data_IF_579879789717
#
_entry.id   IF_579879789717
#
_cell.length_a   1.000
_cell.length_b   1.000
_cell.length_c   1.000
_cell.angle_alpha   90.00
_cell.angle_beta   90.00
_cell.angle_gamma   90.00
#
_symmetry.space_group_name_H-M   'P 1'
#
loop_
_entity.id
_entity.type
_entity.pdbx_description
1 polymer ?
#
# COMPACT_ATOMS: atom_id res chain seq x y z
N UNK A 1 45.41 -15.06 59.23
CA UNK A 1 44.22 -15.36 58.30
C UNK A 1 44.76 -16.93 57.86
N UNK A 2 44.13 -17.92 57.41
CA UNK A 2 44.13 -19.07 56.88
C UNK A 2 44.77 -18.76 55.82
N UNK A 3 45.93 -19.83 55.22
CA UNK A 3 46.10 -19.70 53.69
C UNK A 3 45.08 -20.39 52.85
N UNK A 4 44.05 -20.77 53.34
CA UNK A 4 43.17 -21.76 52.59
C UNK A 4 41.99 -20.60 52.35
N UNK A 5 41.93 -19.56 53.36
CA UNK A 5 40.81 -18.24 53.15
C UNK A 5 41.32 -17.32 52.08
N UNK A 6 43.04 -16.70 52.27
CA UNK A 6 43.53 -16.27 51.60
C UNK A 6 43.07 -16.42 49.82
N UNK A 7 43.38 -17.99 49.86
CA UNK A 7 42.52 -18.48 48.60
C UNK A 7 41.66 -18.93 47.72
N UNK A 8 40.94 -18.67 48.44
CA UNK A 8 39.04 -18.73 48.36
C UNK A 8 38.67 -17.70 47.98
N UNK A 9 39.49 -16.01 49.45
CA UNK A 9 39.24 -15.08 48.80
C UNK A 9 39.41 -14.55 47.11
N UNK A 10 40.71 -14.96 46.97
CA UNK A 10 41.58 -14.87 45.67
C UNK A 10 41.01 -15.60 44.37
N UNK A 11 40.36 -16.85 44.19
CA UNK A 11 39.22 -17.19 43.60
C UNK A 11 38.04 -16.40 43.74
N UNK A 12 37.39 -16.36 44.90
CA UNK A 12 36.10 -15.31 44.45
C UNK A 12 36.30 -14.38 43.65
N UNK A 13 36.92 -13.63 43.82
CA UNK A 13 37.80 -12.20 43.30
C UNK A 13 38.14 -12.19 42.02
N UNK A 14 38.65 -13.39 41.38
CA UNK A 14 38.86 -13.85 39.73
C UNK A 14 37.69 -13.84 39.66
N UNK A 15 36.75 -15.26 39.97
CA UNK A 15 35.43 -14.81 39.54
C UNK A 15 34.22 -14.01 39.71
N UNK A 16 34.28 -13.41 40.18
CA UNK A 16 33.55 -11.50 40.13
C UNK A 16 34.31 -10.55 38.79
N UNK A 17 35.19 -10.63 38.88
CA UNK A 17 36.14 -10.11 37.67
C UNK A 17 35.80 -10.76 36.63
N UNK A 18 36.07 -11.94 36.62
CA UNK A 18 35.68 -12.67 34.98
C UNK A 18 34.04 -12.88 34.80
N UNK A 19 33.16 -12.45 35.75
CA UNK A 19 31.60 -12.44 35.45
C UNK A 19 31.30 -11.26 34.84
N UNK A 20 31.79 -10.35 35.28
CA UNK A 20 31.82 -8.46 35.05
C UNK A 20 32.57 -8.57 33.41
N UNK A 21 33.94 -8.84 33.32
CA UNK A 21 34.47 -9.10 32.03
C UNK A 21 33.34 -9.79 31.29
N UNK A 22 33.02 -10.27 31.09
CA UNK A 22 32.00 -11.45 30.18
C UNK A 22 30.80 -11.11 30.38
N UNK A 23 30.64 -10.50 31.07
CA UNK A 23 28.88 -9.63 31.13
C UNK A 23 28.77 -8.57 30.31
N UNK A 24 30.08 -7.79 30.31
CA UNK A 24 31.00 -6.28 29.58
C UNK A 24 30.73 -6.89 27.97
N UNK A 25 31.28 -7.81 27.97
CA UNK A 25 31.94 -8.94 26.46
C UNK A 25 30.79 -9.32 25.59
N UNK A 26 29.80 -10.04 26.73
CA UNK A 26 28.56 -10.53 26.13
C UNK A 26 27.31 -9.31 26.08
N UNK A 27 27.06 -8.49 27.21
CA UNK A 27 26.18 -6.87 26.78
C UNK A 27 26.85 -5.76 26.43
N UNK A 28 27.73 -6.30 24.94
CA UNK A 28 27.45 -5.69 24.26
C UNK A 28 26.27 -4.91 23.66
N UNK A 29 25.37 -3.61 24.28
CA UNK A 29 24.65 -2.83 23.76
C UNK A 29 24.45 -3.75 22.36
N UNK A 30 23.60 -3.99 21.48
CA UNK A 30 23.65 -3.94 20.51
C UNK A 30 22.95 -3.00 20.10
N UNK A 31 24.16 -2.27 18.98
CA UNK A 31 23.11 -0.75 18.86
C UNK A 31 21.49 -1.13 18.17
N UNK A 32 20.78 -0.43 18.71
CA UNK A 32 19.22 -0.50 18.68
C UNK A 32 19.55 -0.15 16.70
N UNK A 33 19.24 -1.06 16.09
CA UNK A 33 19.66 -1.05 14.08
C UNK A 33 17.97 -1.20 13.95
N UNK A 34 17.11 -1.01 14.37
CA UNK A 34 15.63 0.12 13.87
C UNK A 34 15.94 1.28 13.48
N UNK A 35 16.43 0.77 11.68
CA UNK A 35 16.37 2.19 10.96
C UNK A 35 14.90 2.92 10.86
N UNK A 36 14.66 3.83 11.38
CA UNK A 36 13.94 4.45 10.97
C UNK A 36 14.54 5.36 9.18
N UNK A 37 13.27 4.74 8.73
CA UNK A 37 13.21 5.29 7.10
C UNK A 37 12.93 6.44 6.90
N UNK A 38 13.78 6.91 5.68
CA UNK A 38 13.52 8.05 5.35
C UNK A 38 11.88 8.21 4.74
N UNK A 39 11.23 9.50 5.26
CA UNK A 39 9.91 9.67 4.34
C UNK A 39 9.87 9.14 3.04
N UNK A 40 9.09 9.01 2.14
CA UNK A 40 8.46 8.61 0.83
C UNK A 40 9.16 9.98 -0.30
N UNK A 41 9.91 9.73 -0.87
CA UNK A 41 10.42 10.99 -1.64
C UNK A 41 10.67 10.74 -3.02
N UNK A 42 10.47 9.61 -3.86
CA UNK A 42 10.54 9.46 -5.12
C UNK A 42 9.04 10.18 -5.62
N UNK A 43 8.74 10.74 -6.72
CA UNK A 43 7.54 11.58 -7.66
C UNK A 43 6.79 10.09 -7.39
N UNK A 44 5.40 10.63 -7.68
CA UNK A 44 4.46 10.19 -7.99
C UNK A 44 3.62 10.77 -9.52
N UNK A 45 3.21 10.10 -10.37
CA UNK A 45 2.94 10.16 -12.14
C UNK A 45 1.09 9.85 -11.62
N UNK A 46 0.38 11.45 -11.36
CA UNK A 46 -0.90 11.23 -11.20
C UNK A 46 -1.51 11.27 -13.26
N UNK A 47 -2.69 10.11 -13.38
CA UNK A 47 -3.19 10.33 -14.45
C UNK A 47 -4.47 10.89 -14.50
N UNK A 48 -4.94 11.77 -15.77
CA UNK A 48 -6.02 12.00 -15.88
C UNK A 48 -6.87 11.20 -16.74
N UNK A 49 -8.50 11.24 -16.94
CA UNK A 49 -9.35 11.05 -18.09
C UNK A 49 -10.58 12.03 -17.69
N UNK A 50 -10.68 12.87 -19.11
CA UNK A 50 -12.02 14.04 -18.53
C UNK A 50 -12.12 14.39 -17.29
N UNK A 51 -10.90 15.34 -17.03
CA UNK A 51 -10.75 16.07 -15.77
C UNK A 51 -10.79 15.16 -14.62
N UNK A 52 -11.16 13.99 -14.65
CA UNK A 52 -10.94 13.21 -13.17
C UNK A 52 -9.48 12.63 -13.25
N UNK A 53 -8.91 12.40 -11.99
CA UNK A 53 -8.11 11.97 -11.21
C UNK A 53 -8.43 10.39 -11.50
N UNK A 54 -7.50 9.66 -12.54
CA UNK A 54 -6.94 8.45 -12.08
C UNK A 54 -5.65 7.21 -12.11
N UNK A 55 -5.57 6.75 -12.04
CA UNK A 55 -4.50 5.50 -12.13
C UNK A 55 -2.76 6.69 -11.72
N UNK A 56 -3.05 6.67 -10.06
CA UNK A 56 -1.85 7.27 -9.39
C UNK A 56 -0.59 6.11 -10.09
N UNK A 57 0.45 6.51 -10.70
CA UNK A 57 1.56 5.76 -11.06
C UNK A 57 2.69 6.05 -10.29
N UNK A 58 3.28 4.77 -9.55
CA UNK A 58 5.05 5.00 -8.86
C UNK A 58 5.93 4.71 -9.36
N UNK A 59 7.35 5.22 -9.21
CA UNK A 59 8.22 5.51 -10.05
C UNK A 59 9.34 4.25 -9.60
N UNK A 60 9.89 3.73 -10.51
CA UNK A 60 10.39 2.13 -10.53
C UNK A 60 12.13 3.09 -10.77
N UNK A 61 12.82 2.67 -10.05
CA UNK A 61 14.48 2.80 -10.31
C UNK A 61 15.10 1.95 -11.38
N UNK A 62 14.85 0.99 -11.17
CA UNK A 62 15.07 -0.16 -12.18
C UNK A 62 14.14 -0.60 -13.15
N UNK A 63 14.61 -0.56 -14.71
CA UNK A 63 13.74 -0.83 -15.75
C UNK A 63 12.91 -1.64 -15.34
N UNK A 64 12.07 -2.74 -15.24
CA UNK A 64 11.05 -3.22 -15.16
C UNK A 64 10.93 -4.48 -16.57
N UNK A 65 10.64 -5.53 -16.53
CA UNK A 65 9.98 -5.77 -17.56
C UNK A 65 8.31 -5.73 -17.77
N UNK A 66 8.44 -4.55 -18.75
CA UNK A 66 6.73 -4.28 -19.21
C UNK A 66 5.92 -5.24 -19.47
N UNK A 67 6.33 -6.18 -19.88
CA UNK A 67 5.18 -7.46 -20.06
C UNK A 67 3.84 -7.40 -18.60
N UNK A 68 4.61 -7.66 -17.83
CA UNK A 68 4.52 -7.90 -16.17
C UNK A 68 3.50 -6.79 -15.76
N UNK A 69 3.87 -5.89 -16.21
CA UNK A 69 3.58 -4.18 -15.70
C UNK A 69 2.32 -3.66 -16.23
N UNK A 70 1.44 -4.66 -15.41
CA UNK A 70 -0.32 -4.55 -16.22
C UNK A 70 -1.48 -4.17 -15.07
N UNK A 71 -0.74 -3.44 -14.25
CA UNK A 71 -2.09 -3.41 -12.98
C UNK A 71 -3.02 -1.97 -13.51
N UNK A 72 -2.56 -1.23 -14.06
CA UNK A 72 -3.68 -0.32 -14.59
C UNK A 72 -3.55 -0.30 -15.95
N UNK A 73 -4.82 0.48 -16.42
CA UNK A 73 -5.22 0.61 -17.74
C UNK A 73 -5.89 2.38 -17.76
N UNK A 74 -5.61 3.33 -18.61
CA UNK A 74 -5.73 4.13 -19.22
C UNK A 74 -6.43 4.42 -19.98
N UNK A 75 -7.81 5.11 -20.12
CA UNK A 75 -8.15 5.37 -21.23
C UNK A 75 -7.86 6.98 -22.16
N UNK A 76 -7.34 6.79 -23.19
CA UNK A 76 -7.26 7.86 -23.98
C UNK A 76 -8.80 8.75 -24.83
N UNK A 77 -8.77 9.98 -24.39
CA UNK A 77 -9.68 10.27 -25.16
C UNK A 77 -9.62 10.73 -26.70
N UNK A 78 -10.61 11.27 -26.90
CA UNK A 78 -10.40 11.26 -28.85
C UNK A 78 -9.28 12.63 -29.11
N UNK A 79 -9.23 13.39 -28.69
CA UNK A 79 -8.25 14.00 -29.06
C UNK A 79 -6.62 13.69 -28.57
N UNK A 80 -6.81 12.75 -28.16
CA UNK A 80 -5.46 11.88 -27.81
C UNK A 80 -4.53 12.56 -27.43
N UNK A 81 -4.62 13.01 -26.06
CA UNK A 81 -4.23 14.10 -25.24
C UNK A 81 -4.10 13.10 -24.07
N UNK A 82 -3.21 12.95 -22.83
CA UNK A 82 -3.31 12.32 -21.93
C UNK A 82 -2.73 13.65 -20.95
N UNK A 83 -3.56 14.41 -20.13
CA UNK A 83 -3.00 14.95 -19.17
C UNK A 83 -2.55 14.14 -17.81
N UNK A 84 -1.78 14.92 -17.55
CA UNK A 84 -0.84 14.21 -16.29
C UNK A 84 -0.32 15.25 -15.50
N UNK A 85 -0.41 14.69 -14.47
CA UNK A 85 0.72 15.29 -13.14
C UNK A 85 1.78 14.92 -12.12
N UNK A 86 2.51 15.54 -11.93
CA UNK A 86 3.78 14.43 -11.37
C UNK A 86 3.66 15.20 -10.06
N UNK A 87 3.86 14.60 -9.10
CA UNK A 87 3.85 15.22 -7.81
C UNK A 87 5.64 14.99 -7.43
N UNK A 88 6.66 15.70 -8.01
CA UNK A 88 7.74 15.24 -7.61
C UNK A 88 8.39 16.17 -6.74
N UNK A 89 7.88 16.71 -5.92
CA UNK A 89 8.28 17.44 -4.44
C UNK A 89 9.27 18.53 -4.76
N UNK A 90 10.69 17.92 -3.98
CA UNK A 90 11.67 18.54 -4.21
C UNK A 90 12.93 17.59 -4.81
N UNK A 91 11.77 16.32 -5.51
CA UNK A 91 12.90 15.92 -6.83
C UNK A 91 13.02 16.45 -7.97
N UNK A 92 14.41 16.73 -8.10
CA UNK A 92 14.14 17.52 -9.44
C UNK A 92 13.76 16.66 -10.83
N UNK A 93 13.64 17.22 -11.86
CA UNK A 93 13.74 16.65 -12.95
C UNK A 93 14.02 17.13 -14.37
N UNK A 94 14.91 16.50 -14.92
CA UNK A 94 15.55 17.23 -16.11
C UNK A 94 14.94 17.03 -17.28
N UNK A 95 14.49 15.89 -17.68
CA UNK A 95 13.58 15.42 -18.51
C UNK A 95 12.27 14.55 -18.36
N UNK A 96 11.63 14.60 -19.26
CA UNK A 96 10.43 13.98 -18.98
C UNK A 96 10.17 13.18 -20.41
N UNK A 97 9.88 12.13 -20.84
CA UNK A 97 9.76 11.57 -21.95
C UNK A 97 8.63 10.51 -22.08
N UNK A 98 8.54 9.68 -22.65
CA UNK A 98 7.70 8.43 -22.77
C UNK A 98 7.63 7.44 -24.03
N UNK A 99 7.66 6.19 -23.46
CA UNK A 99 7.65 5.35 -24.99
C UNK A 99 5.84 4.50 -24.93
N UNK A 100 5.48 3.95 -26.16
CA UNK A 100 4.56 3.44 -26.43
C UNK A 100 4.87 1.83 -27.08
N UNK A 101 4.59 1.20 -26.60
CA UNK A 101 4.89 -0.20 -27.01
C UNK A 101 3.94 -1.17 -27.33
N UNK A 102 3.51 -2.34 -28.07
CA UNK A 102 3.28 -3.53 -28.58
C UNK A 102 2.70 -4.00 -26.96
N UNK A 103 2.14 -4.82 -26.10
CA UNK A 103 1.96 -5.57 -25.40
C UNK A 103 3.10 -6.53 -25.14
N UNK A 104 3.11 -7.25 -25.84
CA UNK A 104 4.48 -8.17 -25.98
C UNK A 104 5.95 -7.46 -26.15
N UNK A 105 5.80 -5.80 -25.65
CA UNK A 105 7.10 -4.99 -25.49
C UNK A 105 8.01 -5.05 -27.24
N UNK A 106 7.59 -5.77 -28.00
CA UNK A 106 8.60 -6.28 -29.39
C UNK A 106 8.75 -5.16 -30.39
N UNK A 107 7.37 -4.35 -30.30
CA UNK A 107 7.27 -3.13 -31.13
C UNK A 107 7.29 -1.93 -30.76
N UNK A 108 7.82 -1.17 -30.57
CA UNK A 108 7.98 0.42 -30.25
C UNK A 108 7.15 0.98 -31.14
N UNK A 109 5.98 1.58 -30.70
CA UNK A 109 5.42 2.61 -31.66
C UNK A 109 5.62 4.22 -31.69
N UNK A 110 5.74 4.48 -29.97
CA UNK A 110 6.55 6.11 -30.04
C UNK A 110 7.50 5.66 -29.08
N UNK A 111 8.51 6.87 -28.99
CA UNK A 111 9.46 7.23 -28.44
C UNK A 111 9.37 8.71 -28.19
N UNK A 112 9.18 9.28 -27.34
CA UNK A 112 9.08 11.17 -27.39
C UNK A 112 9.01 11.93 -25.94
N UNK A 113 10.09 12.60 -26.37
CA UNK A 113 10.49 13.56 -25.17
C UNK A 113 8.93 15.23 -25.17
N UNK A 114 8.91 15.25 -23.69
CA UNK A 114 7.92 16.37 -23.90
C UNK A 114 8.42 17.49 -23.39
N UNK A 115 8.33 18.64 -24.74
CA UNK A 115 9.07 20.05 -24.76
C UNK A 115 8.04 20.79 -23.96
N UNK A 116 7.13 20.33 -23.56
CA UNK A 116 6.46 21.50 -23.11
C UNK A 116 5.75 21.20 -21.53
N UNK A 117 6.04 21.73 -21.03
CA UNK A 117 5.31 20.89 -19.52
C UNK A 117 5.51 22.15 -18.58
N UNK A 118 4.29 22.85 -17.42
CA UNK A 118 4.63 23.77 -16.82
C UNK A 118 4.78 23.18 -15.14
N UNK A 119 6.01 23.68 -14.27
CA UNK A 119 6.36 23.06 -12.92
C UNK A 119 6.28 24.29 -11.81
N UNK A 120 5.43 24.10 -11.22
CA UNK A 120 5.17 24.70 -9.91
C UNK A 120 4.92 24.30 -8.48
N UNK A 121 5.88 24.53 -7.54
CA UNK A 121 5.50 23.88 -6.46
C UNK A 121 5.30 23.11 -5.76
N UNK A 122 6.80 22.40 -6.84
CA UNK A 122 6.68 20.86 -6.55
C UNK A 122 5.87 19.95 -7.44
N UNK A 123 5.32 20.45 -9.34
CA UNK A 123 4.23 19.42 -9.05
C UNK A 123 4.63 19.94 -10.90
N UNK A 124 4.97 19.12 -11.52
CA UNK A 124 4.87 18.78 -12.45
C UNK A 124 3.51 18.78 -13.34
N UNK A 125 2.66 19.89 -14.51
CA UNK A 125 1.33 19.48 -15.05
C UNK A 125 2.35 19.56 -16.85
N UNK A 126 1.98 18.21 -17.27
CA UNK A 126 2.26 18.00 -18.92
C UNK A 126 0.46 17.68 -19.49
N UNK A 127 0.72 17.40 -21.10
CA UNK A 127 -0.16 16.82 -21.64
C UNK A 127 0.77 15.96 -22.24
N UNK A 128 0.45 14.63 -22.64
CA UNK A 128 1.31 14.06 -23.15
C UNK A 128 0.52 13.56 -24.85
N UNK A 129 1.13 14.00 -25.65
CA UNK A 129 0.30 14.19 -26.97
C UNK A 129 0.79 12.18 -27.52
N UNK A 130 -0.65 11.62 -27.79
CA UNK A 130 -0.88 10.15 -28.14
C UNK A 130 -0.76 10.45 -29.78
N UNK A 131 -0.04 10.58 -30.49
CA UNK A 131 -0.31 11.02 -31.84
C UNK A 131 -0.29 9.59 -32.41
N UNK A 132 0.43 8.49 -32.66
CA UNK A 132 0.40 7.52 -33.13
C UNK A 132 -0.76 7.02 -33.40
N UNK A 133 -0.67 5.94 -34.70
CA UNK A 133 -1.86 5.51 -34.39
C UNK A 133 -2.12 4.16 -34.02
N UNK A 134 -3.52 4.15 -32.73
CA UNK A 134 -3.83 2.97 -31.97
C UNK A 134 -4.91 2.05 -32.72
N UNK A 135 -4.98 1.26 -32.33
CA UNK A 135 -6.44 0.21 -32.88
C UNK A 135 -7.23 0.49 -31.91
N UNK A 136 -8.35 0.96 -32.16
CA UNK A 136 -10.06 1.61 -31.02
C UNK A 136 -9.81 0.14 -30.18
N UNK A 137 -9.85 0.40 -28.73
CA UNK A 137 -10.22 -0.85 -27.88
C UNK A 137 -8.87 -2.24 -27.72
N UNK A 138 -8.17 -1.38 -28.40
CA UNK A 138 -6.55 -2.53 -28.36
C UNK A 138 -5.71 -1.57 -27.52
N UNK A 139 -4.92 -2.86 -26.36
CA UNK A 139 -4.24 -2.21 -25.41
C UNK A 139 -2.76 -1.95 -25.84
N UNK A 140 -2.06 -0.97 -25.02
CA UNK A 140 -1.07 -1.14 -25.35
C UNK A 140 -0.22 -0.30 -23.73
N UNK A 141 1.28 -0.84 -23.97
CA UNK A 141 1.84 -0.23 -22.84
C UNK A 141 2.52 0.78 -23.10
N UNK A 142 2.41 1.87 -22.25
CA UNK A 142 2.67 3.31 -22.16
C UNK A 142 3.67 3.29 -20.95
N UNK A 143 4.78 3.80 -21.22
CA UNK A 143 5.90 3.64 -20.16
C UNK A 143 6.30 5.64 -20.00
N UNK A 144 6.51 5.91 -18.95
CA UNK A 144 7.07 7.10 -18.59
C UNK A 144 7.95 7.40 -17.92
N UNK A 145 9.25 8.18 -18.64
CA UNK A 145 10.29 8.39 -17.83
C UNK A 145 10.42 9.74 -17.43
N UNK A 146 10.97 9.45 -16.15
CA UNK A 146 11.54 11.28 -15.58
C UNK A 146 13.34 10.40 -15.43
N UNK A 147 13.96 11.47 -16.12
CA UNK A 147 15.04 11.70 -15.64
C UNK A 147 15.92 12.45 -14.83
N UNK A 148 16.81 12.13 -13.82
CA UNK A 148 17.39 13.46 -13.00
C UNK A 148 18.98 12.71 -12.84
N UNK A 149 20.03 13.72 -13.42
CA UNK A 149 21.21 13.03 -13.88
C UNK A 149 21.26 11.98 -14.35
N UNK A 150 21.78 10.76 -13.69
CA UNK A 150 22.07 9.57 -14.91
C UNK A 150 21.23 8.48 -13.85
N UNK A 151 19.92 9.06 -13.40
CA UNK A 151 19.02 7.78 -12.83
C UNK A 151 17.53 8.50 -13.77
N UNK A 152 17.06 7.39 -14.27
CA UNK A 152 15.89 7.33 -14.73
C UNK A 152 15.14 6.73 -13.78
N UNK A 153 14.00 7.60 -13.57
CA UNK A 153 12.47 6.82 -13.04
C UNK A 153 11.60 5.98 -13.65
N UNK A 154 10.82 4.77 -14.08
CA UNK A 154 10.19 4.51 -15.17
C UNK A 154 8.81 4.54 -14.25
N UNK A 155 7.56 4.40 -14.88
CA UNK A 155 6.40 4.42 -14.36
C UNK A 155 5.84 3.95 -15.81
N UNK A 156 4.64 2.49 -15.50
CA UNK A 156 3.81 1.74 -16.50
C UNK A 156 2.62 1.69 -15.85
N UNK A 157 2.04 1.76 -17.60
CA UNK A 157 0.46 1.60 -17.25
C UNK A 157 0.07 1.01 -18.57
N UNK A 158 -1.22 0.54 -18.84
CA UNK A 158 -1.41 0.35 -20.29
C UNK A 158 -2.16 1.41 -20.43
N UNK A 159 -2.64 1.51 -21.77
CA UNK A 159 -3.25 2.31 -22.45
C UNK A 159 -4.09 1.77 -23.56
N UNK A 160 -5.69 2.61 -23.88
CA UNK A 160 -6.62 2.40 -24.39
C UNK A 160 -7.03 3.16 -25.30
N UNK A 161 -7.29 3.56 -26.43
CA UNK A 161 -8.55 3.55 -26.94
C UNK A 161 -9.76 3.58 -26.80
N UNK A 162 -10.90 4.12 -25.93
CA UNK A 162 -11.96 3.16 -25.74
C UNK A 162 -13.35 3.61 -26.45
N UNK A 163 -13.43 2.90 -27.65
CA UNK A 163 -14.90 2.88 -28.61
C UNK A 163 -16.08 1.75 -27.51
N UNK A 164 -17.13 2.87 -27.08
CA UNK A 164 -18.31 2.03 -26.75
C UNK A 164 -18.17 1.40 -25.00
N UNK A 165 -16.84 2.16 -24.46
CA UNK A 165 -16.82 1.26 -23.11
C UNK A 165 -17.25 2.09 -21.90
N UNK A 166 -17.44 3.08 -22.16
CA UNK A 166 -18.74 3.86 -21.41
C UNK A 166 -17.39 3.96 -19.49
N UNK A 167 -16.61 4.48 -20.36
CA UNK A 167 -15.55 4.48 -18.61
C UNK A 167 -16.05 5.51 -17.72
N UNK A 168 -16.22 6.87 -18.64
CA UNK A 168 -16.16 8.12 -17.43
C UNK A 168 -17.44 7.38 -16.55
N UNK A 169 -18.66 6.97 -17.53
CA UNK A 169 -19.99 6.82 -16.86
C UNK A 169 -20.07 5.59 -15.33
N UNK A 170 -18.66 4.74 -15.88
CA UNK A 170 -18.39 4.00 -15.07
C UNK A 170 -17.56 4.70 -13.48
N UNK A 171 -16.57 5.57 -14.00
CA UNK A 171 -16.23 5.75 -12.75
C UNK A 171 -16.91 7.00 -11.88
N UNK A 172 -17.92 7.35 -12.57
CA UNK A 172 -18.98 8.25 -11.48
C UNK A 172 -19.55 7.47 -11.09
N UNK A 173 -20.24 6.33 -11.61
CA UNK A 173 -21.30 5.59 -10.89
C UNK A 173 -20.25 5.22 -9.52
N UNK A 174 -18.72 4.32 -9.40
CA UNK A 174 -18.14 3.65 -8.21
C UNK A 174 -18.44 5.17 -7.53
N UNK A 175 -17.92 6.42 -7.61
CA UNK A 175 -18.18 7.30 -6.75
C UNK A 175 -19.09 8.16 -5.99
N UNK A 176 -20.48 7.85 -6.95
CA UNK A 176 -21.33 8.20 -6.44
C UNK A 176 -22.03 6.85 -5.91
N UNK A 177 -22.02 5.22 -6.17
CA UNK A 177 -22.12 4.54 -5.17
C UNK A 177 -21.20 4.31 -3.53
N UNK A 178 -20.41 4.77 -3.77
CA UNK A 178 -19.46 5.24 -2.56
C UNK A 178 -19.41 6.30 -1.65
N UNK A 179 -19.73 7.62 -2.37
CA UNK A 179 -20.30 8.50 -1.38
C UNK A 179 -21.89 8.12 -0.82
N UNK A 180 -22.76 7.40 -1.98
CA UNK A 180 -24.03 7.23 -1.05
C UNK A 180 -23.67 5.94 0.09
N UNK A 181 -23.05 4.86 0.11
CA UNK A 181 -23.00 4.28 0.95
C UNK A 181 -22.52 5.11 2.61
N UNK A 182 -21.65 5.79 2.52
CA UNK A 182 -21.64 6.93 3.73
C UNK A 182 -23.13 7.49 4.44
N UNK A 183 -23.84 7.96 3.06
CA UNK A 183 -25.06 8.82 3.35
C UNK A 183 -26.42 7.76 4.29
N UNK A 184 -26.50 8.05 5.26
CA UNK A 184 -27.79 7.14 6.05
C UNK A 184 -28.95 7.22 5.26
N UNK A 185 -29.31 8.17 4.89
CA UNK A 185 -30.74 9.25 4.86
C UNK A 185 -30.50 9.23 3.14
N UNK A 186 -30.38 8.37 2.08
CA UNK A 186 -29.80 8.27 0.63
C UNK A 186 -29.70 6.68 0.01
N UNK A 187 -29.65 6.16 1.38
CA UNK A 187 -29.07 4.73 0.70
C UNK A 187 -29.78 3.65 0.56
N UNK A 188 -30.93 4.11 0.47
CA UNK A 188 -32.38 3.14 -0.07
C UNK A 188 -32.28 3.10 -1.67
N UNK A 189 -31.38 3.58 -2.46
CA UNK A 189 -31.16 3.82 -4.06
C UNK A 189 -29.79 2.78 -4.40
N UNK A 190 -29.35 2.69 -3.32
CA UNK A 190 -28.29 1.25 -3.22
C UNK A 190 -29.03 0.05 -3.46
N UNK A 191 -29.82 -0.52 -2.80
CA UNK A 191 -30.66 -1.36 -2.81
C UNK A 191 -31.05 -2.34 -4.18
N UNK A 192 -31.16 -1.32 -5.08
CA UNK A 192 -31.24 -1.81 -6.66
C UNK A 192 -29.87 -2.08 -7.27
N UNK A 193 -29.23 -2.47 -6.34
CA UNK A 193 -27.98 -2.89 -7.42
C UNK A 193 -27.53 -3.97 -6.64
N UNK A 194 -27.75 -4.30 -5.06
CA UNK A 194 -27.34 -5.31 -3.98
C UNK A 194 -28.55 -6.47 -4.54
N UNK A 195 -27.34 -7.57 -4.35
CA UNK A 195 -28.01 -8.85 -4.28
C UNK A 195 -27.85 -9.88 -3.32
N UNK A 196 -28.38 -9.11 -2.27
CA UNK A 196 -28.47 -10.02 -0.77
C UNK A 196 -28.71 -11.28 -0.49
N UNK A 197 -28.03 -12.10 -0.39
CA UNK A 197 -27.98 -13.86 -0.17
C UNK A 197 -27.60 -14.35 1.86
N UNK A 198 -28.59 -14.77 2.11
CA UNK A 198 -29.01 -15.16 3.58
C UNK A 198 -27.79 -16.32 4.03
N UNK A 199 -26.82 -16.58 3.27
CA UNK A 199 -25.16 -17.65 3.38
C UNK A 199 -24.52 -16.99 3.50
N UNK A 200 -24.33 -15.37 3.19
CA UNK A 200 -23.52 -14.40 3.30
C UNK A 200 -23.02 -14.19 4.52
N UNK A 201 -21.64 -13.80 4.77
CA UNK A 201 -21.08 -13.43 6.08
C UNK A 201 -21.84 -11.61 6.37
N UNK A 202 -22.60 -11.56 7.35
CA UNK A 202 -22.98 -9.95 7.57
C UNK A 202 -22.76 -10.24 9.22
N UNK A 203 -21.69 -10.59 9.16
CA UNK A 203 -20.83 -10.34 11.14
C UNK A 203 -20.53 -9.45 11.40
N UNK A 204 -18.86 -8.70 10.04
CA UNK A 204 -18.30 -8.39 10.25
C UNK A 204 -18.13 -6.51 8.95
N UNK A 205 -17.82 -5.92 9.30
CA UNK A 205 -17.48 -4.78 8.08
C UNK A 205 -15.77 -4.90 7.50
N UNK A 206 -15.39 -6.06 7.70
CA UNK A 206 -13.81 -6.25 7.21
C UNK A 206 -14.14 -7.22 5.59
N UNK A 207 -15.27 -7.87 5.66
CA UNK A 207 -15.44 -8.09 3.88
C UNK A 207 -16.94 -7.87 3.91
N UNK A 208 -17.39 -7.04 2.97
CA UNK A 208 -18.22 -6.42 2.24
C UNK A 208 -18.64 -7.10 1.17
N UNK A 209 -19.77 -7.52 0.58
CA UNK A 209 -19.63 -7.70 -1.26
C UNK A 209 -21.06 -7.46 -1.71
N UNK A 210 -21.20 -7.36 -3.06
CA UNK A 210 -22.64 -7.40 -3.50
C UNK A 210 -23.58 -8.04 -3.16
N UNK A 211 -23.89 -9.24 -2.48
CA UNK A 211 -24.11 -10.51 -1.45
C UNK A 211 -24.98 -9.81 0.08
N UNK A 212 -23.89 -9.11 0.58
CA UNK A 212 -24.38 -8.53 1.96
C UNK A 212 -25.56 -7.73 2.08
N UNK A 213 -26.04 -7.46 3.34
CA UNK A 213 -27.08 -6.60 3.63
C UNK A 213 -26.87 -5.12 2.94
N UNK A 214 -27.81 -4.43 2.99
CA UNK A 214 -28.11 -2.72 2.67
C UNK A 214 -26.65 -2.25 4.36
N UNK A 215 -27.30 -3.15 5.01
CA UNK A 215 -26.95 -2.18 6.50
C UNK A 215 -25.56 -2.30 6.37
N UNK A 216 -25.16 -3.85 6.08
CA UNK A 216 -23.40 -3.69 5.71
C UNK A 216 -22.97 -2.58 4.97
N UNK A 217 -23.28 -2.98 3.36
CA UNK A 217 -22.74 -1.97 2.74
C UNK A 217 -22.64 -0.80 3.41
N UNK A 218 -23.82 -0.24 3.62
CA UNK A 218 -23.82 1.46 4.48
C UNK A 218 -23.23 1.61 6.02
N UNK A 219 -22.18 0.83 6.06
CA UNK A 219 -21.67 0.86 7.38
C UNK A 219 -22.07 0.62 8.71
N UNK A 220 -23.01 -0.10 8.33
CA UNK A 220 -23.72 -0.64 10.02
C UNK A 220 -23.73 0.65 10.89
N UNK A 221 -23.20 0.31 12.12
CA UNK A 221 -23.16 1.16 13.36
C UNK A 221 -22.04 2.21 13.65
N UNK A 222 -21.47 1.53 12.28
CA UNK A 222 -19.85 2.32 12.16
C UNK A 222 -19.98 3.35 11.92
N UNK A 223 -19.04 4.50 12.38
CA UNK A 223 -19.01 5.73 12.37
C UNK A 223 -17.63 6.78 12.19
N UNK A 224 -16.94 5.74 10.53
CA UNK A 224 -16.15 6.16 10.46
C UNK A 224 -16.04 7.79 9.37
N UNK A 225 -15.15 8.69 9.44
CA UNK A 225 -15.13 9.06 8.77
C UNK A 225 -13.66 9.36 7.32
N UNK A 226 -14.32 9.50 6.09
CA UNK A 226 -13.04 9.47 5.40
C UNK A 226 -12.15 10.71 5.42
N UNK A 227 -11.06 9.86 5.27
CA UNK A 227 -9.91 10.89 5.96
C UNK A 227 -8.86 11.04 4.21
N UNK A 228 -8.75 10.13 3.74
CA UNK A 228 -8.37 10.58 2.23
C UNK A 228 -9.31 10.47 0.95
N UNK A 229 -9.16 11.66 0.08
CA UNK A 229 -9.75 11.37 -0.89
C UNK A 229 -9.27 10.12 -1.63
N UNK A 230 -10.89 9.19 -2.02
CA UNK A 230 -10.80 8.07 -2.87
C UNK A 230 -9.65 8.36 -4.17
N UNK A 231 -8.54 7.32 -4.25
CA UNK A 231 -7.70 7.15 -5.09
C UNK A 231 -8.46 6.24 -6.12
N UNK A 232 -8.61 6.79 -7.42
CA UNK A 232 -9.60 5.65 -8.19
C UNK A 232 -8.54 4.89 -9.18
N UNK A 233 -8.26 3.42 -9.54
CA UNK A 233 -7.51 2.50 -10.16
C UNK A 233 -8.35 2.09 -11.24
N UNK A 234 -8.43 1.99 -12.53
CA UNK A 234 -9.32 1.49 -13.50
C UNK A 234 -8.13 0.17 -13.87
N UNK A 235 -8.91 -1.12 -13.56
CA UNK A 235 -8.23 -2.50 -13.69
C UNK A 235 -8.30 -3.13 -15.22
N UNK A 236 -9.75 -3.00 -15.80
CA UNK A 236 -10.37 -3.28 -16.80
C UNK A 236 -11.15 -2.29 -17.53
N UNK A 237 -11.00 -2.15 -18.81
CA UNK A 237 -11.96 -1.48 -19.93
C UNK A 237 -12.21 -2.23 -20.97
N UNK A 238 -13.11 -2.86 -21.34
CA UNK A 238 -14.15 -3.19 -22.10
C UNK A 238 -15.13 -2.93 -22.77
N UNK A 239 -16.03 -3.74 -23.68
CA UNK A 239 -17.40 -2.89 -24.06
C UNK A 239 -18.43 -4.02 -23.08
N UNK A 240 -18.10 -4.97 -22.43
CA UNK A 240 -19.24 -5.60 -21.34
C UNK A 240 -19.34 -5.13 -20.36
N UNK A 241 -17.97 -4.64 -19.65
CA UNK A 241 -17.48 -4.00 -18.34
C UNK A 241 -16.48 -3.00 -18.38
N UNK A 242 -16.53 -2.38 -17.44
CA UNK A 242 -14.96 -2.24 -16.58
C UNK A 242 -15.04 -2.51 -15.11
N UNK A 243 -13.77 -2.57 -14.15
CA UNK A 243 -13.51 -2.69 -13.54
C UNK A 243 -12.88 -1.75 -12.42
N UNK A 244 -12.97 -1.20 -11.69
CA UNK A 244 -12.67 -0.07 -11.67
C UNK A 244 -12.14 -0.24 -9.84
N UNK A 245 -11.18 0.11 -8.93
CA UNK A 245 -11.07 -0.25 -7.28
C UNK A 245 -10.94 1.62 -7.04
N UNK A 246 -11.25 1.57 -5.68
CA UNK A 246 -11.29 3.16 -4.73
C UNK A 246 -10.49 2.60 -3.51
N UNK A 247 -9.75 3.65 -3.27
CA UNK A 247 -8.63 3.05 -2.52
C UNK A 247 -8.52 4.18 -1.62
N UNK A 248 -8.69 3.85 -0.25
CA UNK A 248 -8.97 5.26 0.38
C UNK A 248 -8.78 4.62 2.55
N UNK A 249 -8.33 5.76 3.24
CA UNK A 249 -8.15 5.85 4.55
C UNK A 249 -9.76 6.20 5.12
N UNK A 250 -10.04 5.60 6.26
CA UNK A 250 -11.14 6.00 7.13
C UNK A 250 -10.64 6.36 8.62
N UNK A 251 -11.22 6.59 9.48
CA UNK A 251 -11.09 7.36 10.42
C UNK A 251 -12.40 6.68 11.48
N UNK A 252 -12.39 5.87 12.72
CA UNK A 252 -13.19 6.03 13.51
C UNK A 252 -12.64 5.73 14.94
N UNK A 253 -13.40 6.25 15.88
CA UNK A 253 -13.31 6.41 17.39
C UNK A 253 -13.98 4.91 18.26
N UNK A 254 -12.79 4.02 18.48
CA UNK A 254 -13.16 2.99 19.04
C UNK A 254 -13.48 3.02 20.58
N UNK A 255 -13.44 1.91 20.58
CA UNK A 255 -14.43 1.45 21.87
C UNK A 255 -13.70 2.36 23.30
N UNK A 256 -12.30 2.31 23.53
CA UNK A 256 -12.10 2.90 24.48
C UNK A 256 -11.26 4.31 24.08
N UNK A 257 -12.22 4.96 23.10
CA UNK A 257 -12.06 6.34 22.52
C UNK A 257 -10.91 6.43 22.26
N UNK A 258 -10.25 5.95 21.89
CA UNK A 258 -8.82 6.25 20.57
C UNK A 258 -9.22 6.29 19.07
N UNK A 259 -8.63 7.03 18.37
CA UNK A 259 -8.90 6.98 17.41
C UNK A 259 -8.18 5.68 16.48
N UNK A 260 -9.14 5.13 15.50
CA UNK A 260 -8.17 4.42 14.95
C UNK A 260 -8.63 4.63 13.29
N UNK A 261 -7.59 3.66 12.81
CA UNK A 261 -7.30 3.82 11.30
C UNK A 261 -7.43 2.73 10.42
N UNK A 262 -8.01 3.05 9.14
CA UNK A 262 -8.89 1.40 8.23
C UNK A 262 -8.06 1.78 6.90
N UNK A 263 -7.23 1.00 6.35
CA UNK A 263 -7.25 1.08 5.08
C UNK A 263 -8.85 0.16 4.40
N UNK A 264 -8.87 0.91 3.45
CA UNK A 264 -10.62 0.14 2.70
C UNK A 264 -10.27 0.38 0.83
N UNK A 265 -10.57 -1.02 0.70
CA UNK A 265 -10.34 -1.21 -0.82
C UNK A 265 -11.75 -1.13 -1.23
N UNK A 266 -12.47 -0.33 -2.44
CA UNK A 266 -13.57 -1.13 -2.68
C UNK A 266 -13.29 -1.01 -4.01
N UNK A 267 -13.67 -2.20 -4.85
CA UNK A 267 -13.80 -3.05 -5.95
C UNK A 267 -14.94 -3.28 -6.80
N UNK A 268 -15.35 -2.84 -7.85
CA UNK A 268 -16.57 -2.38 -8.57
C UNK A 268 -16.45 -2.93 -10.37
N UNK A 269 -17.11 -4.41 -10.34
CA UNK A 269 -17.00 -4.25 -11.85
C UNK A 269 -18.23 -3.95 -12.11
N UNK A 270 -18.79 -3.25 -13.28
CA UNK A 270 -19.45 -2.29 -13.72
C UNK A 270 -19.89 -2.50 -15.29
N UNK A 271 -21.07 -2.48 -15.67
CA UNK A 271 -21.69 -3.15 -16.91
C UNK A 271 -22.95 -1.24 -17.15
N UNK A 272 -22.55 -0.45 -18.20
CA UNK A 272 -23.12 0.52 -18.46
C UNK A 272 -24.40 -0.32 -20.35
N UNK A 273 -25.23 -0.47 -20.16
CA UNK A 273 -26.17 -0.07 -21.04
C UNK A 273 -26.91 1.39 -21.99
N UNK A 274 -27.36 1.26 -22.72
CA UNK A 274 -27.97 2.73 -23.56
C UNK A 274 -28.99 3.34 -22.10
N UNK A 275 -29.52 2.45 -21.78
CA UNK A 275 -30.51 2.50 -20.37
C UNK A 275 -29.79 2.84 -19.28
N UNK A 276 -28.84 2.35 -18.78
CA UNK A 276 -28.95 1.77 -17.05
C UNK A 276 -27.32 1.60 -16.53
N UNK A 277 -26.73 1.74 -15.66
CA UNK A 277 -25.80 1.24 -15.18
C UNK A 277 -26.32 -0.04 -14.13
N UNK A 278 -25.34 -1.30 -14.29
CA UNK A 278 -25.56 -2.38 -13.86
C UNK A 278 -24.33 -2.41 -13.11
N UNK A 279 -24.62 -3.19 -11.79
CA UNK A 279 -23.14 -3.41 -10.76
C UNK A 279 -23.59 -5.30 -10.69
N UNK A 280 -22.56 -5.68 -11.34
CA UNK A 280 -22.18 -7.35 -11.60
C UNK A 280 -21.51 -7.84 -10.66
N UNK A 281 -20.55 -6.90 -9.77
CA UNK A 281 -19.80 -7.39 -8.74
C UNK A 281 -19.05 -5.85 -7.93
N UNK A 282 -19.38 -6.00 -6.89
CA UNK A 282 -19.19 -5.10 -5.43
C UNK A 282 -18.40 -6.02 -4.06
N UNK A 283 -17.04 -5.48 -4.06
CA UNK A 283 -16.53 -5.79 -2.88
C UNK A 283 -15.98 -4.72 -2.11
N UNK A 284 -15.83 -4.88 -0.64
CA UNK A 284 -15.18 -3.89 -0.05
C UNK A 284 -14.74 -4.92 1.39
N UNK A 285 -13.02 -4.63 0.84
CA UNK A 285 -12.40 -5.13 2.04
C UNK A 285 -11.61 -4.23 3.61
N UNK A 286 -11.92 -3.67 4.25
CA UNK A 286 -11.90 -2.77 5.71
C UNK A 286 -10.51 -3.06 6.53
N UNK A 287 -8.99 -3.12 6.57
CA UNK A 287 -8.61 -3.70 7.27
C UNK A 287 -7.80 -2.53 8.34
N UNK A 288 -7.53 -2.87 9.65
CA UNK A 288 -7.32 -1.58 10.23
C UNK A 288 -5.66 -1.67 10.73
N UNK A 289 -5.41 -0.36 10.25
CA UNK A 289 -3.77 0.39 10.53
C UNK A 289 -3.68 -0.07 11.54
N UNK A 290 -2.44 -0.97 11.93
CA UNK A 290 -2.24 -1.57 13.57
C UNK A 290 -1.36 -0.12 13.75
N UNK A 291 -1.88 0.23 15.32
CA UNK A 291 -0.41 1.23 15.92
C UNK A 291 -0.40 0.85 17.31
N UNK A 292 0.66 0.47 17.69
CA UNK A 292 0.98 -0.48 18.91
C UNK A 292 0.61 0.71 20.12
N UNK A 293 0.17 1.78 20.00
CA UNK A 293 -0.62 3.35 20.62
C UNK A 293 -2.01 2.50 21.30
N UNK A 294 -2.94 1.62 20.58
CA UNK A 294 -4.21 1.11 20.80
C UNK A 294 -4.26 -0.14 21.71
N UNK A 295 -5.03 0.29 23.07
CA UNK A 295 -5.15 -1.14 24.20
C UNK A 295 -5.29 -2.45 23.40
N UNK A 296 -4.76 -3.16 22.47
CA UNK A 296 -4.79 -4.63 22.06
C UNK A 296 -4.26 -5.22 22.96
N UNK A 297 -3.60 -4.60 23.90
CA UNK A 297 -2.82 -5.63 24.80
C UNK A 297 -3.98 -6.26 26.05
N UNK A 298 -4.46 -7.79 25.93
CA UNK A 298 -5.16 -8.31 26.98
C UNK A 298 -4.01 -9.15 27.91
N UNK A 299 -4.72 -9.73 29.19
CA UNK A 299 -3.64 -10.29 29.93
C UNK A 299 -2.87 -11.40 29.28
N UNK A 300 -3.53 -12.06 27.93
CA UNK A 300 -3.17 -13.34 27.91
C UNK A 300 -3.01 -13.37 26.20
N UNK A 301 -3.33 -11.93 25.30
CA UNK A 301 -3.36 -12.06 24.05
C UNK A 301 -3.26 -10.67 23.60
N UNK A 302 -2.59 -10.72 22.43
CA UNK A 302 -3.07 -9.34 21.75
C UNK A 302 -3.62 -9.61 20.37
N UNK A 303 -4.55 -8.31 20.33
CA UNK A 303 -5.46 -8.42 19.34
C UNK A 303 -4.57 -7.99 18.39
N UNK A 304 -4.80 -8.49 17.06
CA UNK A 304 -3.88 -7.58 15.85
C UNK A 304 -4.89 -6.57 14.92
N UNK A 305 -6.24 -7.13 15.04
CA UNK A 305 -7.22 -6.50 13.89
C UNK A 305 -7.01 -7.24 12.62
N UNK A 306 -6.89 -8.86 12.50
CA UNK A 306 -6.46 -9.34 11.39
C UNK A 306 -7.59 -9.81 10.63
N UNK A 307 -7.85 -9.78 9.79
CA UNK A 307 -9.36 -10.18 8.82
C UNK A 307 -9.05 -11.25 7.82
N UNK A 308 -7.82 -11.86 7.78
CA UNK A 308 -7.13 -12.87 6.72
C UNK A 308 -6.36 -14.31 7.97
N UNK A 309 -6.58 -15.41 7.50
CA UNK A 309 -5.93 -16.38 8.47
C UNK A 309 -4.35 -16.72 7.54
N UNK A 310 -4.46 -15.63 6.67
CA UNK A 310 -2.79 -15.53 5.93
C UNK A 310 -2.16 -14.75 6.17
N UNK A 311 -1.12 -14.98 7.50
CA UNK A 311 -0.46 -13.87 8.23
C UNK A 311 1.21 -14.72 8.16
N UNK A 312 1.82 -13.32 7.68
CA UNK A 312 3.09 -14.37 7.93
C UNK A 312 3.50 -13.74 9.08
N UNK A 313 3.81 -14.65 10.04
CA UNK A 313 4.55 -14.58 11.28
C UNK A 313 5.66 -16.19 11.58
N UNK A 314 6.66 -15.87 12.63
CA UNK A 314 7.62 -16.22 13.26
C UNK A 314 7.98 -16.14 14.88
N UNK A 315 7.86 -17.33 15.22
CA UNK A 315 8.75 -16.87 17.25
C UNK A 315 9.88 -17.93 17.20
N UNK A 316 10.43 -17.19 17.99
CA UNK A 316 11.67 -18.02 18.70
C UNK A 316 11.69 -19.51 19.11
N UNK A 317 12.13 -20.39 19.44
CA UNK A 317 12.38 -21.64 19.77
C UNK A 317 11.49 -21.54 21.43
N UNK A 318 11.90 -20.51 21.90
CA UNK A 318 10.66 -20.59 23.56
C UNK A 318 9.49 -20.45 23.04
N UNK A 319 9.12 -19.34 22.23
CA UNK A 319 7.84 -18.98 21.86
C UNK A 319 7.44 -17.63 22.82
N UNK A 320 9.07 -17.10 23.19
CA UNK A 320 8.61 -15.65 23.76
C UNK A 320 9.11 -14.46 23.14
N UNK A 321 9.01 -14.66 21.72
CA UNK A 321 9.30 -13.45 21.29
C UNK A 321 8.86 -14.40 19.71
N UNK A 322 7.57 -13.20 18.97
CA UNK A 322 6.83 -13.49 17.95
C UNK A 322 6.65 -12.33 17.33
N UNK A 323 7.26 -12.47 16.20
CA UNK A 323 7.07 -11.74 14.91
C UNK A 323 6.20 -11.82 13.56
N UNK A 324 5.25 -10.58 13.21
CA UNK A 324 4.40 -10.91 12.29
C UNK A 324 4.39 -10.09 11.38
N UNK A 325 3.76 -9.97 10.59
CA UNK A 325 3.60 -8.96 9.35
C UNK A 325 1.88 -8.45 9.44
N UNK A 326 1.52 -7.23 9.36
CA UNK A 326 0.59 -6.56 9.23
C UNK A 326 0.92 -5.35 8.66
N UNK A 327 0.03 -5.25 7.48
CA UNK A 327 -0.26 -4.36 6.77
C UNK A 327 0.60 -3.65 6.01
N UNK A 328 1.87 -4.36 5.35
CA UNK A 328 2.59 -4.45 5.21
C UNK A 328 3.95 -3.83 5.99
N UNK A 329 3.61 -4.07 7.47
CA UNK A 329 4.82 -3.72 8.12
C UNK A 329 4.91 -4.75 8.99
N UNK A 330 6.57 -4.72 9.87
CA UNK A 330 7.07 -6.10 10.61
C UNK A 330 6.56 -5.62 12.36
N UNK A 331 6.54 -6.43 12.56
CA UNK A 331 6.12 -5.96 14.26
C UNK A 331 6.62 -7.51 15.09
N UNK A 332 7.01 -7.11 16.19
CA UNK A 332 7.63 -8.23 17.17
C UNK A 332 7.07 -7.96 18.56
N UNK A 333 6.92 -8.97 19.05
CA UNK A 333 6.19 -9.02 20.41
C UNK A 333 6.82 -10.10 21.51
N UNK A 334 7.15 -9.36 22.50
CA UNK A 334 8.69 -10.28 23.46
C UNK A 334 7.00 -10.48 24.91
N UNK A 335 7.05 -11.28 24.78
CA UNK A 335 6.54 -12.24 25.87
C UNK A 335 6.18 -11.82 27.01
N UNK A 336 7.73 -11.72 27.64
CA UNK A 336 8.64 -11.68 28.62
C UNK A 336 8.29 -10.17 29.28
N UNK A 337 8.83 -9.64 28.16
CA UNK A 337 8.98 -8.02 28.88
C UNK A 337 7.36 -7.21 28.38
N UNK A 338 6.50 -8.06 28.07
CA UNK A 338 5.33 -7.63 27.18
C UNK A 338 5.77 -6.24 26.47
N UNK A 339 6.61 -6.44 25.23
CA UNK A 339 7.27 -5.05 24.68
C UNK A 339 6.04 -5.68 23.34
N UNK A 340 5.78 -4.46 22.43
CA UNK A 340 5.55 -5.06 20.93
C UNK A 340 6.64 -3.42 20.46
N UNK A 341 7.33 -3.95 19.22
CA UNK A 341 8.12 -3.25 18.42
C UNK A 341 8.45 -3.50 17.11
N UNK A 342 7.87 -1.98 16.45
CA UNK A 342 7.98 -1.87 15.07
C UNK A 342 9.15 -2.41 14.28
N UNK A 343 9.05 -3.19 13.77
CA UNK A 343 10.61 -3.50 13.09
C UNK A 343 10.94 -3.23 11.86
N UNK A 344 10.14 -3.20 10.90
CA UNK A 344 10.25 -2.39 9.46
C UNK A 344 8.30 -1.83 9.18
N UNK A 345 8.65 -0.52 8.65
CA UNK A 345 7.42 0.09 8.05
C UNK A 345 8.03 0.76 6.59
N UNK A 346 7.09 0.79 5.93
CA UNK A 346 7.11 2.43 5.04
C UNK A 346 6.57 3.02 5.11
N UNK A 347 5.87 3.22 6.27
CA UNK A 347 4.43 3.99 6.50
C UNK A 347 5.57 4.91 7.68
N UNK A 348 5.10 5.97 7.56
CA UNK A 348 5.74 7.57 8.22
C UNK A 348 4.47 7.48 9.63
N UNK A 349 4.67 7.93 10.07
CA UNK A 349 4.03 8.09 11.81
C UNK A 349 2.80 8.36 11.42
N UNK A 350 2.24 9.44 10.52
CA UNK A 350 1.06 10.12 9.61
C UNK A 350 -0.08 9.05 9.44
N UNK A 351 0.68 8.33 7.99
CA UNK A 351 0.28 7.29 7.32
C UNK A 351 -0.73 7.93 6.35
N UNK A 352 -0.98 9.24 5.69
CA UNK A 352 -1.63 9.65 4.77
C UNK A 352 -1.28 10.00 3.39
N UNK A 353 -0.36 9.41 3.44
CA UNK A 353 0.56 9.45 2.00
C UNK A 353 0.25 8.25 1.27
N UNK A 354 -0.17 8.37 0.07
CA UNK A 354 -0.35 7.26 -0.89
C UNK A 354 0.59 6.26 -1.31
N UNK A 355 1.66 7.14 -1.36
CA UNK A 355 3.26 6.39 -1.30
C UNK A 355 3.63 5.35 -0.13
N UNK A 356 3.14 5.66 0.97
CA UNK A 356 3.46 5.06 2.46
C UNK A 356 2.45 4.20 2.56
N UNK A 357 1.25 4.13 1.90
CA UNK A 357 0.34 3.16 1.96
C UNK A 357 0.31 2.05 1.01
N UNK A 358 1.07 2.35 0.05
CA UNK A 358 0.81 1.45 -1.00
C UNK A 358 1.27 0.34 -0.68
N UNK A 359 0.93 -1.04 -1.08
CA UNK A 359 0.89 -2.32 -0.73
C UNK A 359 1.44 -3.34 -1.76
N UNK A 360 2.09 -3.24 -2.70
CA UNK A 360 2.98 -3.66 -3.72
C UNK A 360 4.18 -4.28 -3.37
N UNK A 361 4.43 -4.13 -1.71
CA UNK A 361 5.75 -4.69 -1.21
C UNK A 361 5.32 -6.04 -0.40
N UNK A 362 5.87 -7.36 -0.49
CA UNK A 362 6.00 -8.60 0.77
C UNK A 362 6.88 -8.57 1.47
N UNK A 363 6.89 -9.12 3.21
CA UNK A 363 7.74 -9.24 3.71
C UNK A 363 7.59 -11.06 4.13
N UNK A 364 9.08 -11.36 4.44
CA UNK A 364 8.67 -12.56 4.56
C UNK A 364 10.15 -12.82 5.68
N UNK A 365 9.59 -13.12 6.77
CA UNK A 365 10.41 -13.61 8.05
C UNK A 365 11.33 -15.03 7.83
N UNK A 366 12.97 -14.78 7.94
CA UNK A 366 13.38 -15.88 7.48
C UNK A 366 13.50 -16.39 8.87
N UNK A 367 14.01 -15.76 10.33
CA UNK A 367 14.20 -16.38 11.40
C UNK A 367 14.09 -15.17 12.45
N UNK A 368 13.19 -15.70 13.56
CA UNK A 368 13.42 -14.67 15.19
C UNK A 368 14.46 -16.18 16.22
N UNK A 369 15.37 -14.92 17.00
CA UNK A 369 16.54 -15.58 17.79
C UNK A 369 15.85 -15.82 19.43
N UNK A 370 16.52 -16.17 20.28
CA UNK A 370 16.57 -15.92 21.81
C UNK A 370 16.84 -14.77 22.24
N UNK A 371 16.96 -13.51 21.07
CA UNK A 371 17.66 -12.52 21.20
C UNK A 371 16.88 -11.30 21.05
N UNK A 372 16.35 -11.48 20.31
CA UNK A 372 15.26 -10.51 19.82
C UNK A 372 15.70 -10.35 18.30
N UNK A 373 16.63 -10.99 18.08
CA UNK A 373 17.05 -10.35 16.73
C UNK A 373 16.14 -11.09 15.18
N UNK A 374 15.66 -10.67 14.38
CA UNK A 374 14.79 -11.05 13.52
C UNK A 374 15.52 -10.98 11.96
N UNK A 375 15.81 -12.09 11.23
CA UNK A 375 16.68 -12.00 10.01
C UNK A 375 14.70 -12.27 9.49
N UNK A 376 14.54 -11.23 8.35
CA UNK A 376 13.65 -11.13 7.11
C UNK A 376 14.29 -10.57 5.91
N UNK A 377 13.49 -10.52 4.90
CA UNK A 377 13.66 -10.10 3.39
C UNK A 377 12.17 -9.09 3.18
N UNK A 378 12.70 -7.84 2.71
CA UNK A 378 12.05 -6.81 1.51
C UNK A 378 11.69 -6.98 0.59
N UNK A 379 10.54 -7.49 -0.45
CA UNK A 379 10.57 -7.34 -1.68
C UNK A 379 9.56 -6.75 -2.24
N UNK A 380 9.73 -6.18 -3.45
CA UNK A 380 8.40 -5.49 -3.92
C UNK A 380 9.32 -3.76 -4.45
N UNK A 381 8.04 -2.94 -4.48
CA UNK A 381 8.43 -1.61 -5.29
C UNK A 381 8.53 -0.96 -3.92
N UNK A 382 9.61 -0.07 -4.06
CA UNK A 382 10.01 1.10 -2.62
C UNK A 382 10.26 2.49 -3.29
N UNK A 383 9.22 3.05 -2.46
CA UNK A 383 8.92 4.40 -2.77
C UNK A 383 9.87 5.79 -2.24
N UNK A 384 10.36 4.89 -1.38
CA UNK A 384 11.72 5.12 -0.52
C UNK A 384 13.39 5.10 -0.84
N UNK A 385 14.00 6.06 -0.91
CA UNK A 385 15.54 5.74 -1.21
C UNK A 385 16.17 5.38 0.18
N UNK A 386 15.87 3.98 -0.48
CA UNK A 386 17.02 2.52 0.56
C UNK A 386 18.14 3.17 0.07
N UNK A 387 19.19 3.71 0.84
CA UNK A 387 20.26 3.56 0.40
C UNK A 387 21.09 2.55 1.03
N UNK A 388 21.18 1.73 1.55
CA UNK A 388 21.93 0.25 2.11
C UNK A 388 20.94 -0.87 2.21
N UNK A 389 20.85 -1.53 1.81
CA UNK A 389 20.21 -3.30 2.42
C UNK A 389 20.26 -3.10 3.74
N UNK A 390 19.29 -3.07 4.60
CA UNK A 390 19.12 -3.28 5.56
C UNK A 390 19.06 -4.73 5.84
N UNK A 391 19.74 -5.49 6.61
CA UNK A 391 19.63 -7.08 6.49
C UNK A 391 19.27 -7.75 8.11
N UNK A 392 19.87 -6.64 9.22
CA UNK A 392 19.37 -7.07 10.30
C UNK A 392 18.61 -6.19 11.37
N UNK A 393 17.56 -6.60 11.77
CA UNK A 393 16.79 -5.56 13.11
C UNK A 393 16.98 -6.69 14.40
N UNK A 394 17.47 -5.84 15.31
CA UNK A 394 17.53 -6.24 16.71
C UNK A 394 16.55 -5.78 17.68
N UNK A 395 16.06 -6.48 18.51
CA UNK A 395 14.61 -5.66 19.49
C UNK A 395 15.78 -5.88 21.17
N UNK A 396 15.99 -4.68 21.14
CA UNK A 396 16.51 -4.76 22.31
C UNK A 396 15.64 -4.43 23.86
#
# INVERSE_FOLDING_TARGET
MNKGMIRALVLAGVFLVSTVVFSFLTNKTNPDMTTELEEATLPTVQLYYKEQKINELYGYVDEMNAVYMRDSITPIDTDRLLPIRVQNGSYAVDELSYEIRSMDTKRLIADTKVDSYSQKNGVITADLPIQNLLDSNAEYLLIIHLLHGDDTLNYYTRIIEPQDCYVKESIDFAKDFHEKTFQKDGSGSLATYMEPDSSADNTTLANVSIHSTLRQVTWDKFNGTVLTDPSVSIKEINNSYNVILLDYVVTATGDNGELEYYNVEEYYRVRYTNDRMYLLNFERTMDEIFRAENDDFYENYLQLGICSSDVEYKSNETGSILCFVKEGELWCYNATEKKLSQVFSFRGYEGIDSRENHKEHDIRIIKVDETGSADFVVYGLSLIHISEPTRHAQIS
#
